data_IF_282217544188
#
_entry.id   IF_282217544188
#
_cell.length_a   1.000
_cell.length_b   1.000
_cell.length_c   1.000
_cell.angle_alpha   90.00
_cell.angle_beta   90.00
_cell.angle_gamma   90.00
#
_symmetry.space_group_name_H-M   'P 1'
#
loop_
_entity.id
_entity.type
_entity.pdbx_description
1 polymer ?
#
# COMPACT_ATOMS: atom_id res chain seq x y z
N UNK A 1 -27.22 52.09 -4.94
CA UNK A 1 -26.83 50.70 -5.73
C UNK A 1 -28.65 50.56 -5.04
N UNK A 2 -29.56 50.54 -5.39
CA UNK A 2 -30.60 50.48 -4.95
C UNK A 2 -31.46 48.87 -5.57
N UNK A 3 -32.74 48.33 -4.77
CA UNK A 3 -33.16 47.20 -4.95
C UNK A 3 -33.99 47.07 -6.48
N UNK A 4 -34.37 48.21 -7.24
CA UNK A 4 -34.80 47.78 -8.34
C UNK A 4 -33.66 47.37 -9.09
N UNK A 5 -32.37 48.00 -9.28
CA UNK A 5 -30.93 47.60 -9.91
C UNK A 5 -30.46 46.33 -10.22
N UNK A 6 -30.68 45.54 -8.76
CA UNK A 6 -30.39 44.00 -8.76
C UNK A 6 -31.82 43.47 -9.09
N UNK A 7 -32.91 43.67 -9.00
CA UNK A 7 -34.04 43.22 -9.71
C UNK A 7 -33.94 43.67 -11.60
N UNK A 8 -33.99 44.35 -11.76
CA UNK A 8 -33.27 44.66 -13.48
C UNK A 8 -31.97 44.10 -13.64
N UNK A 9 -30.97 43.72 -13.11
CA UNK A 9 -29.94 42.51 -13.70
C UNK A 9 -30.23 41.40 -13.87
N UNK A 10 -30.94 40.98 -12.79
CA UNK A 10 -31.45 39.50 -12.87
C UNK A 10 -32.35 38.96 -13.54
N UNK A 11 -33.34 40.43 -14.24
CA UNK A 11 -34.21 39.68 -15.01
C UNK A 11 -33.46 40.03 -16.91
N UNK A 12 -32.73 40.88 -16.70
CA UNK A 12 -32.02 40.76 -17.69
C UNK A 12 -30.94 39.19 -18.14
N UNK A 13 -30.44 38.77 -16.68
CA UNK A 13 -29.65 37.80 -16.91
C UNK A 13 -30.19 36.69 -17.43
N UNK A 14 -31.46 36.57 -16.58
CA UNK A 14 -32.91 35.94 -16.73
C UNK A 14 -33.55 35.83 -18.77
N UNK A 15 -33.06 36.51 -19.10
CA UNK A 15 -33.53 37.12 -20.64
C UNK A 15 -32.67 36.73 -21.78
N UNK A 16 -31.29 36.70 -21.04
CA UNK A 16 -30.43 36.20 -21.78
C UNK A 16 -29.38 34.64 -21.99
N UNK A 17 -30.10 34.29 -20.83
CA UNK A 17 -29.53 32.84 -20.49
C UNK A 17 -30.07 31.94 -21.52
N UNK A 18 -31.11 31.81 -22.06
CA UNK A 18 -31.35 30.80 -23.84
C UNK A 18 -29.97 31.00 -24.74
N UNK A 19 -29.71 32.29 -25.24
CA UNK A 19 -28.38 32.51 -25.50
C UNK A 19 -26.93 32.14 -25.23
N UNK A 20 -26.85 32.07 -24.01
CA UNK A 20 -25.77 31.26 -23.25
C UNK A 20 -25.46 30.05 -23.22
N UNK A 21 -26.79 29.27 -23.16
CA UNK A 21 -26.43 28.02 -23.54
C UNK A 21 -26.07 27.56 -24.64
N UNK A 22 -27.01 28.51 -25.95
CA UNK A 22 -26.89 28.08 -27.62
C UNK A 22 -25.24 28.34 -27.94
N UNK A 23 -24.73 29.31 -27.55
CA UNK A 23 -23.31 29.37 -27.57
C UNK A 23 -22.52 28.79 -27.10
N UNK A 24 -22.79 28.23 -25.50
CA UNK A 24 -21.83 26.92 -24.81
C UNK A 24 -22.15 25.97 -25.43
N UNK A 25 -23.50 25.33 -26.19
CA UNK A 25 -23.60 24.47 -26.65
C UNK A 25 -22.85 24.24 -28.18
N UNK A 26 -22.93 25.05 -28.58
CA UNK A 26 -22.23 25.18 -30.01
C UNK A 26 -20.75 25.42 -30.58
N UNK A 27 -20.39 25.87 -29.47
CA UNK A 27 -18.76 25.75 -28.85
C UNK A 27 -18.14 24.48 -28.39
N UNK A 28 -19.04 23.70 -27.81
CA UNK A 28 -18.67 22.36 -27.30
C UNK A 28 -18.88 21.73 -28.23
N UNK A 29 -19.85 21.76 -28.97
CA UNK A 29 -19.89 20.66 -29.96
C UNK A 29 -18.79 20.77 -31.21
N UNK A 30 -18.08 22.13 -31.63
CA UNK A 30 -17.32 22.54 -32.06
C UNK A 30 -15.86 22.14 -31.55
N UNK A 31 -15.65 21.92 -30.55
CA UNK A 31 -14.45 22.03 -29.14
C UNK A 31 -14.51 20.18 -28.99
N UNK A 32 -15.88 19.77 -29.20
CA UNK A 32 -15.54 18.46 -28.39
C UNK A 32 -14.60 17.26 -28.85
N UNK A 33 -14.38 17.66 -30.10
CA UNK A 33 -13.00 16.22 -30.60
C UNK A 33 -11.69 16.62 -29.94
N UNK A 34 -11.66 17.41 -29.09
CA UNK A 34 -10.21 17.92 -27.94
C UNK A 34 -10.71 17.62 -26.52
N UNK A 35 -11.45 18.28 -26.53
CA UNK A 35 -12.64 17.78 -25.82
C UNK A 35 -12.68 16.62 -25.24
N UNK A 36 -13.04 15.91 -26.06
CA UNK A 36 -13.26 14.32 -25.09
C UNK A 36 -11.91 13.59 -25.29
N UNK A 37 -10.66 13.68 -25.65
CA UNK A 37 -9.59 13.38 -25.41
C UNK A 37 -8.80 13.71 -24.66
N UNK A 38 -9.25 14.88 -24.12
CA UNK A 38 -8.60 15.35 -22.89
C UNK A 38 -8.60 14.98 -21.38
N UNK A 39 -10.20 14.48 -20.70
CA UNK A 39 -10.66 13.82 -19.87
C UNK A 39 -9.98 12.14 -19.96
N UNK A 40 -9.81 11.22 -20.87
CA UNK A 40 -9.45 10.12 -21.21
C UNK A 40 -7.93 9.93 -21.19
N UNK A 41 -7.40 11.10 -21.49
CA UNK A 41 -5.46 11.67 -21.53
C UNK A 41 -5.18 11.56 -20.35
N UNK A 42 -6.18 12.48 -19.27
CA UNK A 42 -6.21 12.54 -17.72
C UNK A 42 -6.36 11.33 -16.95
N UNK A 43 -7.34 10.51 -17.10
CA UNK A 43 -7.33 9.17 -16.32
C UNK A 43 -6.46 8.09 -16.73
N UNK A 44 -5.76 8.00 -18.46
CA UNK A 44 -4.85 6.96 -19.06
C UNK A 44 -3.55 8.00 -18.00
N UNK A 45 -2.86 8.70 -17.92
CA UNK A 45 -1.93 9.05 -17.44
C UNK A 45 -1.91 8.86 -15.75
N UNK A 46 -2.98 8.99 -15.52
CA UNK A 46 -3.41 8.92 -13.56
C UNK A 46 -2.92 7.44 -13.29
N UNK A 47 -3.69 6.49 -14.41
CA UNK A 47 -3.54 5.32 -13.94
C UNK A 47 -2.34 4.69 -14.13
N UNK A 48 -1.05 5.12 -15.28
CA UNK A 48 0.25 4.95 -15.49
C UNK A 48 0.84 4.94 -14.57
N UNK A 49 0.61 6.42 -13.81
CA UNK A 49 1.45 7.49 -12.78
C UNK A 49 1.10 5.72 -11.48
N UNK A 50 0.10 5.58 -11.17
CA UNK A 50 -0.43 4.57 -10.05
C UNK A 50 0.21 3.36 -10.14
N UNK A 51 0.42 3.00 -11.43
CA UNK A 51 1.06 1.68 -11.45
C UNK A 51 2.05 2.11 -11.73
N UNK A 52 3.02 3.23 -11.94
CA UNK A 52 4.39 3.25 -11.88
C UNK A 52 5.01 3.65 -10.36
N UNK A 53 4.00 4.10 -10.00
CA UNK A 53 4.37 4.64 -9.02
C UNK A 53 4.07 3.24 -7.49
N UNK A 54 3.21 2.84 -8.07
CA UNK A 54 3.27 1.08 -7.18
C UNK A 54 4.12 0.66 -7.26
N UNK A 55 4.72 0.55 -8.29
CA UNK A 55 6.58 -0.54 -8.66
C UNK A 55 7.34 -0.18 -8.17
N UNK A 56 7.36 1.26 -7.98
CA UNK A 56 8.90 1.98 -7.20
C UNK A 56 8.75 1.95 -5.94
N UNK A 57 7.42 1.74 -5.34
CA UNK A 57 7.54 2.11 -4.17
C UNK A 57 7.54 0.18 -3.23
N UNK A 58 7.03 -0.53 -4.36
CA UNK A 58 7.84 -2.20 -3.77
C UNK A 58 8.95 -2.09 -4.03
N UNK A 59 10.10 -1.77 -4.56
CA UNK A 59 11.23 -1.72 -4.62
C UNK A 59 11.92 -1.32 -3.72
N UNK A 60 11.84 -0.16 -3.15
CA UNK A 60 12.06 0.69 -1.80
C UNK A 60 11.43 -0.35 -0.55
N UNK A 61 11.10 -1.63 -0.71
CA UNK A 61 10.51 -2.47 0.46
C UNK A 61 12.11 -3.01 1.30
N UNK A 62 12.20 -2.76 2.41
CA UNK A 62 13.07 -3.20 3.37
C UNK A 62 12.26 -4.77 4.06
N UNK A 63 13.33 -5.28 4.28
CA UNK A 63 12.53 -6.52 5.48
C UNK A 63 13.72 -6.69 6.55
N UNK A 64 12.99 -6.78 7.23
CA UNK A 64 13.55 -6.83 9.15
C UNK A 64 13.37 -8.25 9.74
N UNK A 65 13.98 -8.81 10.77
CA UNK A 65 14.07 -10.10 10.88
C UNK A 65 14.39 -9.45 12.72
N UNK A 66 13.35 -9.93 13.40
CA UNK A 66 12.85 -9.27 14.88
C UNK A 66 13.39 -10.80 15.51
N UNK A 67 14.33 -10.76 16.14
CA UNK A 67 15.18 -12.00 16.88
C UNK A 67 14.41 -11.98 18.42
N UNK A 68 13.52 -12.64 18.95
CA UNK A 68 13.67 -12.55 20.40
C UNK A 68 15.12 -12.74 21.10
N UNK A 69 15.21 -12.17 22.28
CA UNK A 69 16.68 -12.45 22.76
C UNK A 69 15.91 -13.58 23.81
N UNK A 70 16.89 -14.42 24.95
CA UNK A 70 16.60 -15.17 26.09
C UNK A 70 15.65 -14.83 26.91
N UNK A 71 14.97 -13.72 27.04
CA UNK A 71 14.66 -13.54 27.57
C UNK A 71 13.16 -12.93 27.68
N UNK A 72 13.00 -12.93 26.36
CA UNK A 72 11.52 -12.20 25.45
C UNK A 72 10.29 -13.37 26.27
N UNK A 73 9.81 -12.34 27.07
CA UNK A 73 8.22 -12.73 27.26
C UNK A 73 7.13 -11.48 27.68
N UNK A 74 6.73 -10.77 26.38
CA UNK A 74 5.90 -9.62 26.04
C UNK A 74 4.84 -9.58 26.82
N UNK A 75 4.77 -8.92 27.51
CA UNK A 75 2.90 -8.71 28.05
C UNK A 75 2.52 -7.91 27.26
N UNK A 76 1.02 -8.60 27.36
CA UNK A 76 -0.45 -7.69 26.29
C UNK A 76 0.13 -6.54 26.27
N UNK A 77 0.24 -5.33 26.50
CA UNK A 77 0.64 -3.87 26.32
C UNK A 77 2.06 -3.57 25.99
N UNK A 78 2.94 -4.45 25.55
CA UNK A 78 3.90 -4.15 25.08
C UNK A 78 3.30 -4.29 23.41
N UNK A 79 2.47 -6.17 23.00
CA UNK A 79 2.25 -6.45 21.88
C UNK A 79 1.23 -5.16 21.31
N UNK A 80 0.41 -4.33 22.51
CA UNK A 80 -0.39 -3.77 21.51
C UNK A 80 0.40 -1.88 21.36
N UNK A 81 1.19 -1.80 22.62
CA UNK A 81 2.35 -0.82 21.80
C UNK A 81 2.57 -0.43 20.46
N UNK A 82 3.45 -1.78 20.11
CA UNK A 82 3.53 -2.60 18.82
C UNK A 82 3.11 -1.80 17.79
N UNK A 83 1.76 -3.02 17.75
CA UNK A 83 0.72 -3.08 17.14
C UNK A 83 0.34 -1.26 16.87
N UNK A 84 0.46 -0.54 17.59
CA UNK A 84 -0.06 0.65 17.66
C UNK A 84 1.20 1.94 16.69
N UNK A 85 2.29 1.46 17.04
CA UNK A 85 3.40 1.89 16.28
C UNK A 85 3.39 0.97 14.92
N UNK A 86 3.34 0.55 14.52
CA UNK A 86 2.99 -0.33 13.07
C UNK A 86 2.19 0.47 12.19
N UNK A 87 0.72 0.72 13.04
CA UNK A 87 -0.34 1.36 12.23
C UNK A 87 0.36 2.63 12.04
N UNK A 88 0.81 3.71 13.12
CA UNK A 88 1.28 4.75 12.89
C UNK A 88 2.44 4.91 11.77
N UNK A 89 3.59 3.92 11.73
CA UNK A 89 4.34 3.64 10.76
C UNK A 89 4.17 3.79 9.12
N UNK A 90 2.98 3.15 9.53
CA UNK A 90 2.20 3.14 7.95
C UNK A 90 1.11 4.43 7.41
N UNK A 91 0.74 4.63 8.59
CA UNK A 91 0.27 6.10 8.41
C UNK A 91 1.20 6.91 7.60
N UNK A 92 2.80 7.30 8.17
CA UNK A 92 3.45 8.07 7.47
C UNK A 92 3.50 8.36 6.30
N UNK A 93 3.81 7.10 5.39
CA UNK A 93 4.10 6.48 4.61
C UNK A 93 3.05 7.04 3.38
N UNK A 94 1.87 6.51 3.94
CA UNK A 94 0.66 7.16 3.25
C UNK A 94 -0.16 8.42 2.96
N UNK A 95 1.17 9.52 3.50
CA UNK A 95 0.62 11.23 2.97
C UNK A 95 -0.02 11.59 1.82
N UNK A 96 -0.13 10.58 0.60
CA UNK A 96 -0.58 10.98 -0.42
C UNK A 96 -1.98 10.10 -0.95
N UNK A 97 -3.47 10.88 -1.11
CA UNK A 97 -4.31 10.44 -1.71
C UNK A 97 -4.12 9.27 -2.98
N UNK A 98 -3.08 9.03 -3.54
CA UNK A 98 -2.85 8.53 -4.66
C UNK A 98 -1.88 7.73 -4.33
N UNK A 99 -1.49 7.41 -3.35
CA UNK A 99 -0.43 6.23 -2.68
C UNK A 99 -0.78 5.12 -3.01
N UNK A 100 -0.69 3.75 -3.90
CA UNK A 100 -1.46 2.44 -3.69
C UNK A 100 -1.21 2.10 -2.39
N UNK A 101 -1.94 1.75 -1.82
CA UNK A 101 -1.85 1.24 0.22
C UNK A 101 -1.00 -0.24 -0.42
N UNK A 102 -0.78 -1.16 -1.33
CA UNK A 102 -0.18 -2.21 -1.77
C UNK A 102 1.31 -1.40 -1.17
N UNK A 103 1.63 -0.81 -1.32
CA UNK A 103 2.91 0.13 -1.78
C UNK A 103 3.54 0.27 -0.34
N UNK A 104 2.46 0.85 0.30
CA UNK A 104 2.71 1.67 1.68
C UNK A 104 2.21 0.82 3.11
N UNK A 105 1.86 -0.98 2.81
CA UNK A 105 1.36 -1.78 3.86
C UNK A 105 3.13 -2.26 4.46
N UNK A 106 2.38 -2.70 5.56
CA UNK A 106 3.57 -3.13 6.41
C UNK A 106 2.70 -5.13 6.71
N UNK A 107 4.05 -5.90 6.62
CA UNK A 107 3.48 -6.98 6.44
C UNK A 107 4.41 -7.84 7.60
N UNK A 108 3.42 -8.44 8.33
CA UNK A 108 3.90 -9.49 9.22
C UNK A 108 4.30 -10.84 8.72
N UNK A 109 5.42 -11.58 8.87
CA UNK A 109 5.70 -13.08 8.28
C UNK A 109 6.08 -13.47 9.75
N UNK A 110 5.43 -14.79 10.06
CA UNK A 110 5.96 -15.81 11.05
C UNK A 110 6.65 -17.03 10.08
N UNK A 111 7.92 -17.50 10.50
CA UNK A 111 8.87 -18.28 9.63
C UNK A 111 8.90 -18.97 10.68
N UNK A 112 8.57 -20.69 10.41
CA UNK A 112 9.29 -21.92 11.49
C UNK A 112 10.38 -22.03 10.93
N UNK A 113 11.62 -22.11 11.05
CA UNK A 113 12.84 -22.95 10.14
C UNK A 113 13.66 -23.94 11.25
N UNK A 114 13.60 -24.99 11.54
CA UNK A 114 14.10 -26.28 12.38
C UNK A 114 13.48 -26.04 13.70
N UNK A 115 12.19 -25.34 13.58
CA UNK A 115 11.71 -25.59 14.99
C UNK A 115 11.36 -24.20 15.79
N UNK A 116 12.59 -23.40 14.86
CA UNK A 116 12.43 -21.91 15.90
C UNK A 116 11.47 -21.29 15.21
N UNK A 117 10.72 -20.39 15.49
CA UNK A 117 10.08 -19.22 15.27
C UNK A 117 10.55 -18.05 14.78
N UNK A 118 10.51 -17.55 13.59
CA UNK A 118 11.20 -16.54 13.17
C UNK A 118 9.96 -15.22 12.80
N UNK A 119 9.92 -13.99 13.48
CA UNK A 119 8.99 -12.94 12.94
C UNK A 119 9.89 -11.98 11.98
N UNK A 120 9.27 -12.56 10.77
CA UNK A 120 9.57 -10.92 9.89
C UNK A 120 9.12 -10.33 9.62
N UNK A 121 9.18 -8.88 9.43
CA UNK A 121 8.66 -8.03 9.31
C UNK A 121 8.86 -6.28 8.03
N UNK A 122 8.28 -6.76 7.20
CA UNK A 122 8.58 -6.05 5.99
C UNK A 122 7.82 -4.30 5.86
N UNK A 123 8.47 -3.36 5.38
CA UNK A 123 7.56 -2.54 5.06
C UNK A 123 8.84 -1.79 4.61
N UNK A 124 7.93 -0.47 4.11
CA UNK A 124 8.70 0.88 3.01
C UNK A 124 9.51 1.41 3.72
N UNK A 125 11.21 1.87 3.09
CA UNK A 125 12.43 2.23 4.25
C UNK A 125 11.61 3.50 4.90
N UNK A 126 10.42 4.15 4.67
CA UNK A 126 10.00 5.70 5.61
C UNK A 126 9.52 4.55 6.72
N UNK A 127 8.74 3.88 6.29
CA UNK A 127 8.52 3.15 7.89
C UNK A 127 9.86 1.99 8.59
N UNK A 128 10.56 2.11 8.01
CA UNK A 128 11.57 0.96 8.44
C UNK A 128 12.51 1.74 9.18
N UNK A 129 12.53 2.93 9.22
CA UNK A 129 13.53 3.90 10.27
C UNK A 129 12.69 3.94 11.58
N UNK A 130 11.33 4.22 11.28
CA UNK A 130 10.28 4.34 12.74
C UNK A 130 10.62 2.97 13.32
N UNK A 131 10.39 1.62 12.21
CA UNK A 131 10.83 0.33 13.30
C UNK A 131 11.79 0.00 13.56
N UNK A 132 12.86 0.34 12.79
CA UNK A 132 14.46 0.37 13.88
C UNK A 132 14.44 0.59 14.93
N UNK A 133 13.83 1.98 15.44
CA UNK A 133 13.56 2.88 16.61
C UNK A 133 12.81 2.18 17.36
N UNK A 134 11.56 1.45 16.93
CA UNK A 134 10.67 1.39 18.19
C UNK A 134 10.62 0.00 17.95
N UNK A 135 11.60 -1.19 18.47
CA UNK A 135 11.73 -2.59 18.47
C UNK A 135 10.71 -2.71 19.97
N UNK A 136 10.18 -4.04 20.45
CA UNK A 136 10.26 -4.56 21.71
C UNK A 136 11.22 -4.37 22.45
N UNK A 137 11.13 -4.04 23.63
CA UNK A 137 12.50 -4.09 24.88
C UNK A 137 13.51 -5.36 25.00
N UNK A 138 12.98 -6.41 24.10
CA UNK A 138 14.10 -7.62 24.18
C UNK A 138 14.05 -8.37 22.97
N UNK A 139 13.39 -7.87 21.61
CA UNK A 139 13.97 -7.98 20.44
C UNK A 139 15.13 -7.35 19.54
N UNK A 140 15.98 -8.04 18.77
CA UNK A 140 16.90 -7.40 17.80
C UNK A 140 16.18 -7.32 16.82
N UNK A 141 16.24 -6.06 15.97
CA UNK A 141 16.23 -5.74 15.15
C UNK A 141 17.10 -6.15 13.89
N UNK A 142 16.77 -7.35 12.84
CA UNK A 142 18.33 -7.37 11.81
C UNK A 142 17.49 -7.30 10.60
N UNK A 143 18.76 -6.09 9.94
CA UNK A 143 18.36 -5.97 8.59
C UNK A 143 18.32 -7.19 7.57
N UNK A 144 17.44 -7.71 6.57
CA UNK A 144 17.66 -8.71 6.03
C UNK A 144 17.97 -8.45 4.76
N UNK A 145 19.34 -8.78 4.09
CA UNK A 145 19.73 -8.54 2.76
C UNK A 145 19.00 -8.47 1.86
N UNK A 146 18.47 -7.52 0.66
CA UNK A 146 17.62 -7.78 -0.62
C UNK A 146 17.66 -9.21 -1.12
N UNK A 147 19.26 -9.89 -1.41
CA UNK A 147 19.53 -11.17 -1.42
C UNK A 147 18.97 -12.53 -0.73
N UNK A 148 19.30 -12.42 0.52
CA UNK A 148 18.30 -13.05 1.26
C UNK A 148 16.79 -12.94 0.96
N UNK A 149 16.54 -12.48 1.07
CA UNK A 149 14.79 -12.26 1.18
C UNK A 149 14.14 -12.58 -0.33
N UNK A 150 15.14 -12.63 -1.08
CA UNK A 150 14.90 -13.19 -2.18
C UNK A 150 15.12 -14.35 -2.84
N UNK A 151 16.01 -15.25 -2.52
CA UNK A 151 16.39 -16.52 -2.68
C UNK A 151 15.38 -17.31 -1.52
N UNK A 152 15.17 -17.08 -0.28
CA UNK A 152 14.11 -17.45 0.39
C UNK A 152 12.22 -17.71 -0.36
N UNK A 153 12.41 -17.82 -1.56
CA UNK A 153 11.24 -17.62 -1.86
C UNK A 153 10.12 -19.06 -1.37
N UNK A 154 9.04 -18.78 -0.29
CA UNK A 154 8.50 -20.07 0.14
C UNK A 154 8.52 -21.16 -0.62
N UNK A 155 9.27 -22.15 -0.37
CA UNK A 155 8.73 -23.89 -1.59
C UNK A 155 7.50 -23.93 0.03
N UNK A 156 6.50 -23.89 -0.54
CA UNK A 156 5.29 -24.33 0.08
C UNK A 156 5.70 -26.42 0.40
N UNK A 157 6.05 -26.28 0.93
CA UNK A 157 6.42 -28.17 1.42
C UNK A 157 4.78 -28.24 1.63
N UNK A 158 3.73 -28.58 1.06
CA UNK A 158 2.64 -29.22 1.79
C UNK A 158 3.21 -30.75 1.69
N UNK A 159 2.87 -31.09 3.36
CA UNK A 159 3.32 -32.14 3.97
C UNK A 159 2.79 -33.49 3.31
N UNK A 160 2.86 -33.74 2.09
CA UNK A 160 2.51 -35.14 1.66
C UNK A 160 4.08 -35.67 2.23
N UNK A 161 3.88 -36.90 3.09
CA UNK A 161 4.73 -37.97 3.66
C UNK A 161 5.16 -38.69 2.55
N UNK A 162 5.73 -38.27 1.63
CA UNK A 162 6.51 -39.49 0.86
C UNK A 162 7.65 -39.94 1.64
N UNK A 163 6.83 -41.10 2.60
CA UNK A 163 7.81 -42.07 3.57
C UNK A 163 8.35 -42.98 2.44
N UNK A 164 9.54 -42.90 2.05
CA UNK A 164 10.21 -44.09 1.12
C UNK A 164 10.02 -45.49 1.69
N UNK A 165 9.27 -46.64 1.34
CA UNK A 165 9.15 -47.92 1.42
C UNK A 165 9.52 -48.10 3.00
N UNK A 166 8.93 -48.63 3.64
CA UNK A 166 8.73 -49.67 4.64
C UNK A 166 8.31 -50.95 3.43
N UNK A 167 9.46 -51.74 3.10
CA UNK A 167 9.23 -52.87 2.42
C UNK A 167 8.70 -53.97 2.97
N UNK A 168 7.43 -54.58 3.40
CA UNK A 168 7.76 -55.79 4.43
C UNK A 168 8.15 -57.31 3.69
N UNK A 169 9.34 -57.22 3.96
CA UNK A 169 9.76 -58.92 3.85
C UNK A 169 8.84 -59.93 4.43
N UNK A 170 8.25 -60.36 3.16
CA UNK A 170 7.39 -61.68 3.31
C UNK A 170 7.99 -62.69 2.82
N UNK A 171 9.06 -63.49 3.92
CA UNK A 171 9.41 -64.54 3.63
C UNK A 171 7.83 -65.54 3.50
N UNK A 172 8.04 -66.30 2.50
CA UNK A 172 7.74 -67.67 2.56
C UNK A 172 8.19 -68.41 1.59
#
# INVERSE_FOLDING_TARGET
MTTNDVIDRIINIGQHLPTYGQTASTWLSDNVWWLAPVPLALVVLVSVARRRFGRLLLQDRQVFEVLPTNGFDPVLEDVLRFAKQLAQAQRSVSRWAFTPARGTAVRVRLLSLGGTLTMRVEGHSRAAAVLRHQGYSQCEIRAVGAAVSQAESPEIRLGADSSPASQPAFTA
#
